data_IF_630220846020
#
_entry.id   IF_630220846020
#
_cell.length_a   1.000
_cell.length_b   1.000
_cell.length_c   1.000
_cell.angle_alpha   90.00
_cell.angle_beta   90.00
_cell.angle_gamma   90.00
#
_symmetry.space_group_name_H-M   'P 1'
#
loop_
_entity.id
_entity.type
_entity.pdbx_description
1 polymer ?
#
# COMPACT_ATOMS: atom_id res chain seq x y z
N UNK A 1 67.92 5.16 81.94
CA UNK A 1 69.31 4.29 82.20
C UNK A 1 68.62 3.81 80.77
N UNK A 2 69.93 4.30 79.94
CA UNK A 2 69.46 3.77 78.17
C UNK A 2 68.43 3.76 77.06
N UNK A 3 68.52 3.96 76.05
CA UNK A 3 68.97 4.59 74.76
C UNK A 3 68.63 5.22 73.84
N UNK A 4 68.16 5.80 72.99
CA UNK A 4 68.67 6.44 71.89
C UNK A 4 68.02 5.91 71.00
N UNK A 5 67.32 6.59 70.02
CA UNK A 5 67.78 7.77 68.93
C UNK A 5 66.73 8.26 68.53
N UNK A 6 66.22 9.78 68.53
CA UNK A 6 67.01 10.84 67.64
C UNK A 6 66.62 10.45 66.11
N UNK A 7 66.04 11.46 65.32
CA UNK A 7 66.57 12.79 65.12
C UNK A 7 65.42 12.93 63.87
N UNK A 8 64.96 14.59 64.14
CA UNK A 8 65.16 15.55 62.90
C UNK A 8 63.79 15.31 61.89
N UNK A 9 62.75 16.32 62.45
CA UNK A 9 62.99 17.57 61.86
C UNK A 9 61.63 18.18 60.47
N UNK A 10 61.00 18.18 60.46
CA UNK A 10 60.23 19.97 60.63
C UNK A 10 59.71 20.00 59.30
N UNK A 11 58.90 21.25 59.09
CA UNK A 11 57.82 20.68 59.43
C UNK A 11 56.76 21.80 57.91
N UNK A 12 55.57 22.52 57.81
CA UNK A 12 55.14 23.16 57.03
C UNK A 12 53.91 22.71 56.30
N UNK A 13 52.76 23.70 56.33
CA UNK A 13 51.75 23.39 55.70
C UNK A 13 50.54 23.03 56.59
N UNK A 14 50.12 23.23 57.77
CA UNK A 14 48.50 23.49 57.60
C UNK A 14 48.06 24.15 56.90
N UNK A 15 47.78 23.47 55.52
CA UNK A 15 46.69 24.56 54.94
C UNK A 15 45.90 24.00 53.65
N UNK A 16 45.94 22.53 53.57
CA UNK A 16 45.59 21.57 52.30
C UNK A 16 45.34 20.48 52.65
N UNK A 17 44.06 19.97 53.83
CA UNK A 17 43.29 18.92 53.98
C UNK A 17 42.09 19.01 54.05
N UNK A 18 41.36 20.02 53.38
CA UNK A 18 39.89 20.23 53.15
C UNK A 18 39.40 19.93 51.84
N UNK A 19 40.71 19.14 51.29
CA UNK A 19 40.32 19.14 49.68
C UNK A 19 40.61 17.32 49.31
N UNK A 20 39.30 16.03 49.68
CA UNK A 20 39.03 15.23 49.11
C UNK A 20 37.70 14.46 49.75
N UNK A 21 37.32 14.86 49.06
CA UNK A 21 35.61 14.67 48.68
C UNK A 21 35.11 14.39 47.69
N UNK A 22 35.88 13.81 46.75
CA UNK A 22 35.27 13.88 45.19
C UNK A 22 34.11 13.28 45.64
N UNK A 23 33.18 14.00 45.51
CA UNK A 23 31.65 13.80 44.53
C UNK A 23 31.95 13.28 43.41
N UNK A 24 31.55 12.39 43.13
CA UNK A 24 31.31 11.40 41.80
C UNK A 24 29.77 12.08 41.23
N UNK A 25 30.03 12.72 40.74
CA UNK A 25 28.79 13.19 40.43
C UNK A 25 28.62 12.72 39.14
N UNK A 26 27.75 11.55 38.82
CA UNK A 26 27.36 10.98 37.42
C UNK A 26 27.43 11.85 37.05
N UNK A 27 28.09 12.36 35.72
CA UNK A 27 27.95 13.31 34.37
C UNK A 27 26.33 12.61 33.90
N UNK A 28 25.23 13.74 34.47
CA UNK A 28 24.31 13.87 34.01
C UNK A 28 24.29 14.28 32.73
N UNK A 29 24.81 13.33 31.93
CA UNK A 29 23.96 13.15 30.73
C UNK A 29 22.26 14.01 30.82
N UNK A 30 22.58 15.42 30.29
CA UNK A 30 21.12 15.58 29.77
C UNK A 30 20.34 14.35 28.80
N UNK A 31 19.66 13.84 29.80
CA UNK A 31 18.29 13.40 28.85
C UNK A 31 17.44 14.54 28.15
N UNK A 32 18.13 14.80 27.16
CA UNK A 32 17.16 15.31 25.92
C UNK A 32 16.24 15.01 25.95
N UNK A 33 14.91 15.52 25.70
CA UNK A 33 13.94 14.71 25.75
C UNK A 33 13.44 13.90 24.34
N UNK A 34 14.82 12.86 24.36
CA UNK A 34 13.94 12.12 23.24
C UNK A 34 12.67 11.52 23.35
N UNK A 35 12.75 11.40 21.92
CA UNK A 35 10.69 11.02 21.63
C UNK A 35 11.09 10.10 20.40
N UNK A 36 10.88 9.36 20.30
CA UNK A 36 10.76 7.78 19.11
C UNK A 36 9.29 7.59 18.95
N UNK A 37 8.63 7.62 18.00
CA UNK A 37 6.91 7.08 17.46
C UNK A 37 7.44 5.90 16.68
N UNK A 38 6.02 5.28 16.54
CA UNK A 38 6.18 4.29 15.38
C UNK A 38 5.21 4.60 14.50
N UNK A 39 4.88 4.46 13.18
CA UNK A 39 3.51 4.76 12.21
C UNK A 39 3.93 3.42 11.54
N UNK A 40 2.49 2.14 10.93
CA UNK A 40 2.29 1.69 9.84
C UNK A 40 1.58 2.50 8.67
N UNK A 41 2.09 2.54 7.94
CA UNK A 41 1.17 3.00 6.45
C UNK A 41 1.36 1.89 4.89
N UNK A 42 0.37 2.60 4.28
CA UNK A 42 1.04 1.91 2.94
C UNK A 42 0.68 2.82 1.92
N UNK A 43 1.49 2.50 0.83
CA UNK A 43 1.56 3.33 -1.02
C UNK A 43 1.34 2.36 -1.40
N UNK A 44 0.01 3.02 -2.13
CA UNK A 44 -0.99 2.49 -3.47
C UNK A 44 -0.51 3.31 -4.29
N UNK A 45 -0.99 2.39 -5.69
CA UNK A 45 -0.81 3.26 -7.04
C UNK A 45 -1.68 4.45 -6.78
N UNK A 46 -1.56 5.47 -7.22
CA UNK A 46 -2.05 7.05 -7.08
C UNK A 46 -2.70 7.64 -6.29
N UNK A 47 -1.95 6.95 -4.88
CA UNK A 47 -1.86 7.57 -3.95
C UNK A 47 -0.21 8.58 -3.69
N UNK A 48 -0.37 9.69 -3.12
CA UNK A 48 0.65 10.52 -3.48
C UNK A 48 1.84 10.13 -2.44
N UNK A 49 1.31 10.50 -0.73
CA UNK A 49 2.54 9.24 -0.03
C UNK A 49 1.24 9.85 1.36
N UNK A 50 1.96 9.25 2.25
CA UNK A 50 1.75 9.29 3.50
C UNK A 50 2.50 10.68 4.49
N UNK A 51 1.72 11.30 5.00
CA UNK A 51 1.74 12.40 5.87
C UNK A 51 1.80 12.57 7.34
N UNK A 52 3.08 12.86 8.13
CA UNK A 52 3.08 13.18 9.21
C UNK A 52 3.34 14.16 10.22
N UNK A 53 2.77 15.05 10.79
CA UNK A 53 2.90 16.34 11.28
C UNK A 53 3.94 16.23 12.29
N UNK A 54 5.06 17.15 12.57
CA UNK A 54 6.38 17.17 13.62
C UNK A 54 5.19 18.51 14.33
N UNK A 55 5.24 18.17 15.41
CA UNK A 55 4.66 19.80 16.02
C UNK A 55 5.63 20.24 17.14
N UNK A 56 6.39 21.25 17.63
CA UNK A 56 6.15 22.56 18.21
C UNK A 56 8.01 22.21 18.25
N UNK A 57 8.26 21.56 17.36
CA UNK A 57 10.04 21.26 16.99
C UNK A 57 10.56 22.62 17.21
N UNK A 58 11.86 22.34 17.99
CA UNK A 58 13.13 23.62 18.11
C UNK A 58 14.11 23.72 17.33
N UNK A 59 14.40 25.02 17.20
CA UNK A 59 15.70 24.83 16.76
C UNK A 59 16.97 24.47 17.38
N UNK A 60 17.52 23.80 16.45
CA UNK A 60 18.66 22.72 17.03
C UNK A 60 18.25 21.61 17.61
N UNK A 61 17.09 21.05 17.53
CA UNK A 61 16.75 19.84 17.61
C UNK A 61 17.07 18.92 16.59
N UNK A 62 17.40 17.13 16.66
CA UNK A 62 17.93 16.58 15.32
C UNK A 62 16.26 15.72 15.41
N UNK A 63 15.77 15.53 13.95
CA UNK A 63 14.36 14.89 13.59
C UNK A 63 15.48 13.62 12.90
N UNK A 64 15.21 12.69 13.15
CA UNK A 64 15.66 11.44 12.38
C UNK A 64 14.63 10.43 11.97
N UNK A 65 14.32 10.19 10.91
CA UNK A 65 13.33 9.09 9.98
C UNK A 65 13.75 8.15 9.23
N UNK A 66 13.37 6.92 9.37
CA UNK A 66 13.16 5.83 9.03
C UNK A 66 12.12 5.02 8.50
N UNK A 67 11.76 5.10 7.23
CA UNK A 67 10.64 3.96 6.24
C UNK A 67 11.40 2.93 5.71
N UNK A 68 10.87 1.55 6.11
CA UNK A 68 11.03 0.63 6.07
C UNK A 68 9.91 -0.12 5.61
N UNK A 69 10.29 -0.81 4.14
CA UNK A 69 8.80 -1.75 3.48
C UNK A 69 8.82 -2.47 4.18
N UNK A 70 7.57 -2.81 4.71
CA UNK A 70 7.32 -3.98 5.05
C UNK A 70 6.19 -5.21 3.92
N UNK A 71 5.98 -4.89 2.98
CA UNK A 71 5.67 -5.92 1.85
C UNK A 71 5.49 -4.94 0.13
N UNK A 72 4.84 -6.20 -0.50
CA UNK A 72 5.53 -5.53 -1.87
C UNK A 72 6.68 -5.21 -2.58
N UNK A 73 6.69 -4.22 -3.43
CA UNK A 73 7.85 -4.03 -4.70
C UNK A 73 8.38 -2.82 -3.78
N UNK A 74 7.60 -1.91 -2.54
CA UNK A 74 7.71 -0.92 -2.58
C UNK A 74 9.35 -0.09 -2.29
N UNK A 75 9.59 1.25 -2.54
CA UNK A 75 10.91 1.96 -2.63
C UNK A 75 11.04 2.95 -1.79
N UNK A 76 10.71 2.60 -0.69
CA UNK A 76 10.81 3.91 0.16
C UNK A 76 11.57 5.31 -0.03
N UNK A 77 10.69 6.15 -0.18
CA UNK A 77 11.10 7.72 -0.65
C UNK A 77 10.64 8.56 0.93
N UNK A 78 12.05 8.83 1.61
CA UNK A 78 11.11 9.82 3.15
C UNK A 78 11.70 11.42 2.80
N UNK A 79 11.47 11.89 3.50
CA UNK A 79 11.42 13.78 3.28
C UNK A 79 10.79 14.17 4.27
N UNK A 80 11.75 15.24 4.89
CA UNK A 80 11.22 16.66 5.67
C UNK A 80 10.61 17.82 4.86
N UNK A 81 9.78 18.04 4.89
CA UNK A 81 9.09 19.74 4.38
C UNK A 81 8.96 20.47 5.55
N UNK A 82 8.26 21.59 4.82
CA UNK A 82 7.82 22.62 5.99
C UNK A 82 6.35 22.47 5.99
N UNK A 83 5.63 23.17 6.94
CA UNK A 83 4.40 22.62 7.17
C UNK A 83 3.26 23.06 6.00
N UNK A 84 3.86 23.97 5.00
CA UNK A 84 2.77 24.59 4.00
C UNK A 84 2.72 23.35 2.65
N UNK A 85 3.87 22.20 2.78
CA UNK A 85 3.46 21.53 1.83
C UNK A 85 2.27 20.45 2.05
N UNK A 86 1.05 20.65 0.83
CA UNK A 86 0.40 19.60 0.99
C UNK A 86 0.34 18.64 -0.07
N UNK A 87 -0.63 17.88 -0.14
CA UNK A 87 -0.86 16.43 -1.03
C UNK A 87 -0.54 16.77 -2.69
N UNK A 88 -1.08 18.39 -2.83
CA UNK A 88 -1.79 18.60 -3.91
C UNK A 88 -0.51 19.33 -4.87
N UNK A 89 -0.04 20.27 -4.05
CA UNK A 89 1.65 20.82 -4.45
C UNK A 89 2.57 19.22 -5.02
N UNK A 90 2.39 18.22 -3.87
CA UNK A 90 3.33 16.87 -4.19
C UNK A 90 2.96 16.48 -5.72
N UNK A 91 1.95 16.44 -6.06
CA UNK A 91 1.08 15.87 -7.21
C UNK A 91 1.36 16.56 -8.11
N UNK A 92 1.13 18.02 -8.64
CA UNK A 92 0.35 18.48 -9.76
C UNK A 92 2.11 19.38 -9.77
N UNK A 93 2.85 19.82 -8.38
CA UNK A 93 3.84 20.44 -8.98
C UNK A 93 5.41 19.45 -9.08
N UNK A 94 5.71 19.35 -7.95
CA UNK A 94 6.52 17.86 -7.33
C UNK A 94 6.43 16.74 -8.42
N UNK A 95 5.81 15.84 -8.76
CA UNK A 95 6.19 14.76 -9.14
C UNK A 95 5.25 14.79 -11.48
N UNK A 96 4.55 16.32 -11.52
CA UNK A 96 4.77 16.37 -12.52
C UNK A 96 5.89 17.24 -13.62
N UNK A 97 6.71 17.65 -12.42
CA UNK A 97 8.18 18.44 -13.08
C UNK A 97 8.95 17.30 -12.97
N UNK A 98 9.42 16.26 -12.29
CA UNK A 98 10.10 14.86 -12.31
C UNK A 98 9.63 14.47 -13.34
N UNK A 99 8.73 14.13 -14.11
CA UNK A 99 8.17 13.18 -15.53
C UNK A 99 8.40 14.00 -16.19
N UNK A 100 8.18 14.95 -16.08
CA UNK A 100 8.44 16.45 -17.56
C UNK A 100 9.85 16.57 -17.69
N UNK A 101 10.82 16.45 -16.68
CA UNK A 101 11.99 16.70 -16.72
C UNK A 101 12.29 15.31 -17.31
N UNK A 102 12.49 14.14 -16.61
CA UNK A 102 12.59 12.78 -17.21
C UNK A 102 12.15 12.84 -18.93
N UNK A 103 11.17 12.95 -19.59
CA UNK A 103 10.25 13.02 -20.71
C UNK A 103 11.32 13.82 -21.18
N UNK A 104 11.43 14.50 -21.29
CA UNK A 104 12.51 15.82 -21.88
C UNK A 104 14.10 15.70 -22.30
N UNK A 105 14.20 14.04 -21.74
CA UNK A 105 15.48 13.25 -21.69
C UNK A 105 16.51 13.70 -20.77
N UNK A 106 15.88 14.20 -19.61
CA UNK A 106 16.92 14.37 -18.33
C UNK A 106 17.14 12.76 -17.70
N UNK A 107 18.53 13.03 -17.36
CA UNK A 107 18.87 11.86 -16.28
C UNK A 107 18.43 11.77 -15.05
N UNK A 108 17.41 10.90 -14.55
CA UNK A 108 16.83 10.47 -13.78
C UNK A 108 18.06 10.68 -12.24
N UNK A 109 18.65 10.63 -12.34
CA UNK A 109 20.07 10.78 -10.94
C UNK A 109 20.40 12.10 -10.92
N UNK A 110 20.15 12.94 -12.08
CA UNK A 110 20.46 14.43 -11.92
C UNK A 110 19.20 15.25 -11.58
N UNK A 111 18.01 14.85 -12.08
CA UNK A 111 17.05 15.90 -12.18
C UNK A 111 15.95 15.55 -11.00
N UNK A 112 16.21 14.38 -10.75
CA UNK A 112 15.21 13.83 -8.97
C UNK A 112 15.99 14.72 -7.98
N UNK A 113 17.07 14.54 -7.24
CA UNK A 113 17.75 15.20 -6.54
C UNK A 113 17.59 16.82 -7.02
N UNK A 114 17.56 17.64 -8.23
CA UNK A 114 17.93 19.14 -7.95
C UNK A 114 16.35 19.18 -7.44
N UNK A 115 15.32 18.57 -8.61
CA UNK A 115 14.20 18.98 -8.06
C UNK A 115 13.45 18.76 -6.47
N UNK A 116 14.12 17.60 -6.03
CA UNK A 116 13.46 16.99 -4.68
C UNK A 116 14.30 18.34 -3.40
N UNK A 117 15.15 19.25 -3.76
CA UNK A 117 15.98 19.89 -2.99
C UNK A 117 15.19 21.11 -3.36
N UNK A 118 14.22 21.51 -4.24
CA UNK A 118 13.42 22.52 -4.25
C UNK A 118 12.07 22.56 -3.07
N UNK A 119 11.50 21.20 -2.94
CA UNK A 119 10.54 21.09 -2.37
C UNK A 119 11.03 20.59 -0.96
N UNK A 120 11.67 20.20 -0.66
CA UNK A 120 12.02 19.19 0.76
C UNK A 120 13.31 19.68 1.57
N UNK A 121 12.91 19.98 2.82
CA UNK A 121 14.15 20.53 3.45
C UNK A 121 15.07 19.57 3.37
N UNK A 122 14.77 18.55 3.86
CA UNK A 122 16.31 16.94 4.01
C UNK A 122 15.09 15.80 2.97
N UNK A 123 15.64 15.25 2.27
CA UNK A 123 15.23 13.89 1.81
C UNK A 123 16.04 12.88 1.76
N UNK A 124 15.25 11.59 1.51
CA UNK A 124 16.38 10.41 1.44
C UNK A 124 15.52 9.22 0.64
N UNK A 125 16.13 8.16 -0.55
CA UNK A 125 15.67 7.06 -1.06
C UNK A 125 16.02 5.62 -0.71
N UNK A 126 17.50 5.76 -0.22
CA UNK A 126 17.94 4.56 -0.33
C UNK A 126 19.68 4.37 0.80
N UNK A 127 19.19 5.28 1.58
CA UNK A 127 20.66 5.36 2.57
C UNK A 127 20.65 4.49 3.94
N UNK A 128 18.86 3.51 3.75
CA UNK A 128 18.82 2.63 4.50
C UNK A 128 19.30 1.26 4.43
N UNK A 129 18.86 0.49 5.23
CA UNK A 129 19.17 -0.94 4.88
C UNK A 129 18.89 -1.41 3.78
N UNK A 130 19.68 -2.23 2.74
CA UNK A 130 18.88 -2.29 1.22
C UNK A 130 18.09 -1.35 0.55
N UNK A 131 16.86 -1.50 0.18
CA UNK A 131 16.19 -0.22 -0.23
C UNK A 131 15.32 0.59 0.61
N UNK A 132 15.72 0.54 1.95
CA UNK A 132 15.04 1.22 2.95
C UNK A 132 15.69 2.83 3.24
N UNK A 133 14.84 4.21 3.57
CA UNK A 133 15.06 5.22 3.14
C UNK A 133 15.28 5.82 4.60
N UNK A 134 16.20 6.57 4.72
CA UNK A 134 16.50 7.23 6.20
C UNK A 134 17.24 8.77 6.48
N UNK A 135 16.59 9.32 6.86
CA UNK A 135 16.64 10.96 6.95
C UNK A 135 17.47 11.79 8.32
N UNK A 136 18.17 12.53 8.29
CA UNK A 136 18.59 13.40 9.71
C UNK A 136 18.56 14.38 9.56
N UNK A 137 17.70 15.70 10.28
CA UNK A 137 17.67 16.64 9.77
C UNK A 137 17.94 17.95 11.44
N UNK A 138 19.00 18.90 11.11
CA UNK A 138 18.73 19.57 11.96
C UNK A 138 17.66 21.15 12.00
N UNK A 139 16.79 21.33 12.73
CA UNK A 139 15.61 22.11 13.07
C UNK A 139 16.04 23.49 12.42
N UNK A 140 15.96 23.97 11.35
CA UNK A 140 16.80 25.47 11.46
C UNK A 140 16.32 26.76 12.42
N UNK A 141 14.36 26.35 12.32
CA UNK A 141 14.03 27.61 13.56
C UNK A 141 12.97 26.75 14.31
N UNK A 142 12.25 27.12 15.22
CA UNK A 142 11.30 26.70 16.01
C UNK A 142 9.98 26.68 15.34
N UNK A 143 9.28 25.62 14.73
CA UNK A 143 7.99 25.17 14.45
C UNK A 143 7.49 24.09 13.90
N UNK A 144 6.65 23.80 13.15
CA UNK A 144 5.92 22.91 13.19
C UNK A 144 6.67 22.28 11.22
N UNK A 145 6.61 21.07 11.03
CA UNK A 145 6.89 20.24 10.19
C UNK A 145 6.47 18.88 9.82
N UNK A 146 6.47 18.85 8.65
CA UNK A 146 6.18 17.11 7.84
C UNK A 146 7.34 16.61 7.76
N UNK A 147 6.15 15.41 7.82
CA UNK A 147 7.85 14.19 7.49
C UNK A 147 6.59 13.63 6.33
N UNK A 148 7.31 13.44 4.83
CA UNK A 148 6.15 12.49 3.84
C UNK A 148 7.17 11.44 3.83
N UNK A 149 6.19 10.26 3.39
CA UNK A 149 6.57 8.62 2.85
C UNK A 149 5.93 8.67 1.83
N UNK A 150 6.48 8.36 0.48
CA UNK A 150 6.29 8.24 -0.78
C UNK A 150 7.09 6.92 -1.20
N UNK A 151 6.78 6.58 -2.42
CA UNK A 151 7.65 5.78 -3.38
C UNK A 151 8.60 6.64 -3.98
N UNK A 152 10.38 6.07 -4.23
CA UNK A 152 11.05 6.94 -4.35
C UNK A 152 10.84 6.72 -6.28
N UNK A 153 10.09 5.28 -6.58
CA UNK A 153 9.65 5.02 -8.12
C UNK A 153 8.43 4.52 -8.35
N UNK A 154 7.51 4.30 -9.02
CA UNK A 154 6.14 3.33 -9.20
C UNK A 154 5.67 2.49 -8.69
N UNK A 155 6.29 2.39 -7.47
CA UNK A 155 6.45 0.83 -6.73
C UNK A 155 5.49 1.15 -5.45
N UNK A 156 4.71 0.29 -4.72
CA UNK A 156 3.98 -0.12 -3.68
C UNK A 156 3.92 -0.83 -2.90
N UNK A 157 3.61 -1.00 -1.67
CA UNK A 157 3.54 -2.00 -0.46
C UNK A 157 2.94 -1.30 0.83
N UNK A 158 3.23 -1.67 2.07
CA UNK A 158 2.93 -1.19 2.81
C UNK A 158 4.39 -0.72 3.70
N UNK A 159 4.73 0.10 4.35
CA UNK A 159 6.01 0.27 5.19
C UNK A 159 6.06 0.88 6.80
N UNK A 160 6.74 0.97 7.96
CA UNK A 160 6.94 0.88 9.07
C UNK A 160 7.64 2.36 8.80
N UNK A 161 7.57 3.29 9.74
CA UNK A 161 8.05 4.51 9.42
C UNK A 161 8.30 4.62 11.41
N UNK A 162 9.51 4.99 11.41
CA UNK A 162 10.03 4.96 12.88
C UNK A 162 10.77 6.36 12.62
N UNK A 163 10.58 7.28 13.71
CA UNK A 163 10.41 8.87 13.31
C UNK A 163 11.01 9.19 15.11
N UNK A 164 12.63 10.11 15.07
CA UNK A 164 12.73 10.66 16.92
C UNK A 164 13.12 11.95 16.92
N UNK A 165 13.20 12.62 17.38
CA UNK A 165 13.29 13.96 17.79
C UNK A 165 14.95 13.60 18.73
N UNK A 166 16.21 13.81 18.66
CA UNK A 166 16.91 14.39 19.42
C UNK A 166 17.80 12.64 19.55
N UNK A 167 16.69 11.60 18.46
CA UNK A 167 17.84 10.21 18.76
C UNK A 167 17.87 9.42 17.51
N UNK A 168 19.28 9.14 17.86
CA UNK A 168 20.08 9.04 16.48
C UNK A 168 20.20 7.55 16.25
N UNK A 169 19.37 6.49 17.26
CA UNK A 169 19.24 5.39 17.41
C UNK A 169 17.93 4.92 16.12
N UNK A 170 17.38 6.04 16.16
CA UNK A 170 16.23 5.55 14.97
C UNK A 170 17.18 5.40 13.61
N UNK A 171 18.55 5.78 13.31
CA UNK A 171 18.64 5.02 12.29
C UNK A 171 18.96 3.89 11.63
N UNK A 172 19.10 3.09 13.13
CA UNK A 172 19.14 1.75 13.00
C UNK A 172 18.19 0.90 12.85
N UNK A 173 16.69 1.49 12.71
CA UNK A 173 15.32 0.93 12.65
C UNK A 173 15.13 0.06 14.01
N UNK A 174 15.93 0.05 14.85
CA UNK A 174 16.20 -0.42 15.94
C UNK A 174 15.38 0.03 17.14
N UNK A 175 14.98 1.74 17.12
CA UNK A 175 14.82 2.21 18.31
C UNK A 175 13.52 2.17 19.48
N UNK A 176 13.97 2.04 20.36
CA UNK A 176 12.83 1.66 21.19
C UNK A 176 11.72 2.62 21.09
N UNK A 177 10.53 2.57 21.57
CA UNK A 177 9.05 4.12 21.22
C UNK A 177 9.44 4.56 22.82
N UNK A 178 8.85 5.88 22.56
CA UNK A 178 8.91 6.13 23.69
C UNK A 178 8.84 7.70 23.96
N UNK A 179 8.77 8.37 24.92
CA UNK A 179 8.93 10.31 25.33
C UNK A 179 7.71 10.68 24.79
N UNK A 180 7.41 12.05 24.63
CA UNK A 180 6.72 12.93 24.29
C UNK A 180 5.89 12.57 23.34
N UNK A 181 4.70 12.87 22.58
CA UNK A 181 4.04 12.92 21.42
C UNK A 181 4.76 14.14 20.73
N UNK A 182 5.76 13.53 19.73
CA UNK A 182 6.17 14.63 18.68
C UNK A 182 5.14 14.66 17.36
N UNK A 183 4.90 13.58 16.72
CA UNK A 183 4.89 13.22 15.30
C UNK A 183 3.01 12.93 15.53
N UNK A 184 2.00 13.03 14.87
CA UNK A 184 1.16 13.01 14.22
C UNK A 184 0.85 12.42 12.68
N UNK A 185 -0.06 11.28 12.34
CA UNK A 185 -0.87 11.19 11.24
C UNK A 185 -1.51 12.65 10.86
N UNK A 186 -0.94 13.30 9.62
CA UNK A 186 -2.02 13.97 9.06
C UNK A 186 -2.70 13.26 8.29
N UNK A 187 -4.06 13.46 8.43
CA UNK A 187 -5.02 13.42 7.47
C UNK A 187 -4.85 14.05 6.41
N UNK A 188 -4.44 13.87 5.31
CA UNK A 188 -4.20 14.88 4.14
C UNK A 188 -5.65 15.13 3.23
N UNK A 189 -5.92 16.14 3.07
CA UNK A 189 -7.36 16.59 2.78
C UNK A 189 -7.36 16.46 0.98
N UNK A 190 -6.17 15.92 0.15
CA UNK A 190 -6.39 14.68 -0.58
C UNK A 190 -6.30 13.37 -0.73
N UNK A 191 -6.27 12.78 0.70
CA UNK A 191 -5.90 11.00 1.04
C UNK A 191 -7.28 10.33 1.22
N UNK A 192 -8.70 11.87 0.90
CA UNK A 192 -10.05 10.79 0.84
C UNK A 192 -10.02 10.59 -0.91
N UNK A 193 -10.22 9.25 -0.65
CA UNK A 193 -10.01 8.83 -2.14
C UNK A 193 -11.57 9.58 -2.75
N UNK A 194 -11.62 10.60 -3.75
CA UNK A 194 -12.40 10.77 -3.76
C UNK A 194 -12.49 10.20 -5.58
N UNK A 195 -13.52 9.06 -5.50
CA UNK A 195 -13.52 8.15 -6.94
C UNK A 195 -15.48 7.94 -7.32
N UNK A 196 -15.22 8.08 -8.36
CA UNK A 196 -17.00 7.51 -8.77
C UNK A 196 -16.45 5.98 -10.12
N UNK A 197 -17.40 5.08 -10.06
CA UNK A 197 -17.47 4.32 -10.84
C UNK A 197 -18.66 4.08 -11.25
N UNK A 198 -19.22 3.71 -12.33
CA UNK A 198 -20.17 3.29 -13.74
C UNK A 198 -20.69 2.26 -13.83
N UNK A 199 -21.75 1.52 -13.00
CA UNK A 199 -21.55 0.18 -13.78
C UNK A 199 -23.15 0.19 -14.72
N UNK A 200 -23.04 -0.47 -15.95
CA UNK A 200 -24.50 -0.79 -16.27
C UNK A 200 -24.67 -1.76 -16.66
N UNK A 201 -26.07 -2.44 -16.73
CA UNK A 201 -26.01 -4.10 -17.23
C UNK A 201 -27.82 -4.25 -16.82
N UNK A 202 -28.15 -5.60 -17.36
CA UNK A 202 -29.40 -5.98 -17.26
C UNK A 202 -29.86 -6.96 -15.81
N UNK A 203 -30.62 -7.19 -15.16
CA UNK A 203 -31.31 -8.32 -14.51
C UNK A 203 -32.25 -9.02 -15.24
N UNK A 204 -32.61 -9.76 -15.02
CA UNK A 204 -33.61 -11.17 -15.03
C UNK A 204 -33.69 -11.93 -14.67
N UNK A 205 -35.51 -12.70 -14.74
CA UNK A 205 -35.40 -13.80 -13.73
C UNK A 205 -34.06 -15.11 -13.49
N UNK A 206 -33.33 -15.00 -14.91
CA UNK A 206 -32.01 -15.99 -14.75
C UNK A 206 -30.82 -15.36 -13.61
N UNK A 207 -30.71 -13.74 -13.78
CA UNK A 207 -30.00 -13.12 -12.95
C UNK A 207 -30.79 -11.98 -12.36
N UNK A 208 -31.24 -12.34 -10.37
CA UNK A 208 -31.73 -11.14 -10.04
C UNK A 208 -30.70 -10.58 -9.59
N UNK A 209 -30.14 -10.78 -9.52
CA UNK A 209 -28.28 -10.00 -8.79
C UNK A 209 -27.55 -9.84 -9.20
N UNK A 210 -26.81 -8.94 -8.68
CA UNK A 210 -25.12 -8.52 -9.09
C UNK A 210 -24.61 -7.66 -7.77
N UNK A 211 -23.23 -7.77 -7.70
CA UNK A 211 -22.30 -7.05 -6.90
C UNK A 211 -21.55 -5.94 -7.51
N UNK A 212 -21.02 -5.44 -7.01
CA UNK A 212 -19.74 -4.70 -7.01
C UNK A 212 -18.88 -4.64 -5.78
N UNK A 213 -17.39 -4.97 -5.55
CA UNK A 213 -16.39 -5.09 -4.49
C UNK A 213 -16.00 -3.28 -4.10
N UNK A 214 -15.95 -3.08 -3.71
CA UNK A 214 -15.67 -1.26 -3.27
C UNK A 214 -14.08 -1.92 -2.98
N UNK A 215 -13.28 -0.16 -3.69
CA UNK A 215 -11.94 -0.25 -3.14
C UNK A 215 -11.63 -0.38 -1.54
N UNK A 216 -10.27 -0.65 -1.12
CA UNK A 216 -10.39 -0.73 0.37
C UNK A 216 -10.28 0.90 0.40
N UNK A 217 -11.02 0.94 2.08
CA UNK A 217 -11.30 2.40 3.16
C UNK A 217 -10.59 2.20 3.89
N UNK A 218 -10.06 4.12 4.00
CA UNK A 218 -9.88 4.18 5.19
C UNK A 218 -10.78 4.72 6.16
N UNK A 219 -10.34 4.71 7.42
CA UNK A 219 -10.95 5.44 8.80
C UNK A 219 -11.41 6.71 8.39
N UNK A 220 -13.03 6.93 8.26
CA UNK A 220 -13.31 8.40 7.69
C UNK A 220 -13.69 8.76 6.34
N UNK A 221 -13.56 7.40 5.59
CA UNK A 221 -13.61 7.38 4.42
C UNK A 221 -15.27 7.02 4.31
N UNK A 222 -16.32 7.85 3.43
CA UNK A 222 -17.29 7.61 2.81
C UNK A 222 -18.09 6.90 1.71
N UNK A 223 -18.65 6.38 1.54
CA UNK A 223 -19.15 5.00 0.25
C UNK A 223 -20.41 6.15 0.21
N UNK A 224 -20.98 6.24 -0.73
CA UNK A 224 -21.72 6.87 -1.86
C UNK A 224 -22.54 5.63 -2.67
N UNK A 225 -23.40 5.12 -2.58
CA UNK A 225 -24.07 4.27 -4.02
C UNK A 225 -25.52 4.91 -4.17
N UNK A 226 -25.75 4.95 -5.54
CA UNK A 226 -27.15 5.20 -6.23
C UNK A 226 -27.34 4.13 -7.41
N UNK A 227 -28.36 3.31 -7.61
CA UNK A 227 -29.12 3.06 -8.29
C UNK A 227 -30.33 3.40 -9.17
N UNK A 228 -30.41 3.17 -10.31
CA UNK A 228 -31.94 3.54 -11.15
C UNK A 228 -32.13 2.45 -12.55
N UNK A 229 -33.41 2.41 -12.22
CA UNK A 229 -33.83 1.63 -13.90
C UNK A 229 -33.76 2.69 -15.19
N UNK A 230 -32.78 2.12 -16.48
CA UNK A 230 -32.57 2.59 -17.22
C UNK A 230 -33.62 1.88 -18.09
N UNK A 231 -33.97 1.05 -17.84
CA UNK A 231 -35.14 0.13 -19.28
C UNK A 231 -35.80 -0.94 -18.15
N UNK A 232 -37.20 -1.31 -18.61
CA UNK A 232 -37.83 -2.30 -17.76
C UNK A 232 -38.80 -2.01 -16.40
N UNK A 233 -38.35 -2.87 -16.05
CA UNK A 233 -39.90 -3.23 -14.71
C UNK A 233 -39.62 -3.26 -13.23
N UNK A 234 -37.52 -3.17 -13.46
CA UNK A 234 -37.05 -3.40 -12.29
C UNK A 234 -36.63 -1.94 -11.27
N UNK A 235 -36.95 -2.93 -10.01
CA UNK A 235 -36.99 -1.87 -8.92
C UNK A 235 -35.89 -1.90 -7.80
N UNK A 236 -34.59 -1.44 -7.96
CA UNK A 236 -33.56 -1.60 -7.50
C UNK A 236 -33.63 -1.55 -6.16
N UNK A 237 -32.93 -2.99 -5.07
CA UNK A 237 -32.89 -2.62 -3.83
C UNK A 237 -31.52 -2.65 -3.71
N UNK A 238 -30.57 -1.97 -2.83
CA UNK A 238 -29.45 -1.62 -2.96
C UNK A 238 -28.62 -1.84 -1.18
N UNK A 239 -27.79 -2.99 -1.34
CA UNK A 239 -27.22 -3.01 0.31
C UNK A 239 -25.38 -3.05 0.25
N UNK A 240 -25.17 -2.56 1.16
CA UNK A 240 -24.05 -2.36 1.40
C UNK A 240 -23.55 -3.81 2.77
N UNK A 241 -22.62 -4.25 2.24
CA UNK A 241 -22.53 -5.46 3.00
C UNK A 241 -21.14 -5.53 3.60
N UNK A 242 -20.36 -6.02 4.59
CA UNK A 242 -19.16 -6.74 5.04
C UNK A 242 -18.52 -7.67 4.06
N UNK A 243 -17.51 -7.84 4.12
CA UNK A 243 -16.60 -8.44 3.82
C UNK A 243 -17.16 -10.56 4.35
N UNK A 244 -18.06 -10.67 5.21
CA UNK A 244 -18.35 -11.64 6.05
C UNK A 244 -20.23 -11.60 5.54
N UNK A 245 -20.53 -10.48 4.30
CA UNK A 245 -22.09 -10.68 3.64
C UNK A 245 -22.97 -9.89 4.86
N UNK A 246 -22.30 -9.24 5.95
CA UNK A 246 -23.58 -8.44 7.06
C UNK A 246 -23.39 -7.46 6.87
N UNK A 247 -25.02 -7.00 6.66
CA UNK A 247 -25.49 -5.78 6.14
C UNK A 247 -25.03 -4.41 6.92
N UNK A 248 -24.55 -3.70 6.21
CA UNK A 248 -24.11 -2.29 6.82
C UNK A 248 -25.49 -1.00 6.69
N UNK A 249 -25.59 -0.88 5.51
CA UNK A 249 -26.66 -0.17 5.19
C UNK A 249 -27.33 -0.46 3.78
N UNK A 250 -29.20 -0.30 3.85
CA UNK A 250 -29.50 -0.79 2.93
C UNK A 250 -30.53 0.48 2.02
N UNK A 251 -30.74 0.32 1.48
CA UNK A 251 -32.38 1.40 0.45
C UNK A 251 -32.96 0.35 -0.27
N UNK A 252 -34.12 0.79 -0.23
CA UNK A 252 -35.39 0.27 -1.50
C UNK A 252 -35.42 -1.11 -0.73
N UNK A 253 -35.44 -1.63 0.16
CA UNK A 253 -35.39 -2.77 0.36
C UNK A 253 -36.64 -3.57 -0.16
N UNK A 254 -37.40 -3.14 0.19
CA UNK A 254 -39.22 -3.31 -0.20
C UNK A 254 -38.99 -3.95 -1.85
N UNK A 255 -38.09 -3.09 -2.60
CA UNK A 255 -38.17 -2.85 -4.20
C UNK A 255 -39.25 -2.67 -4.99
N UNK A 256 -39.69 -0.99 -4.65
CA UNK A 256 -40.61 -0.67 -4.91
C UNK A 256 -40.60 0.35 -5.73
N UNK A 257 -39.36 1.11 -5.29
CA UNK A 257 -38.99 2.20 -6.46
C UNK A 257 -38.25 2.06 -7.05
N UNK A 258 -37.94 2.61 -8.56
CA UNK A 258 -37.14 2.60 -9.12
C UNK A 258 -35.57 2.69 -9.47
N UNK A 259 -35.46 3.63 -8.18
CA UNK A 259 -33.95 4.54 -7.38
C UNK A 259 -33.90 3.79 -6.54
N UNK A 260 -32.55 3.58 -5.75
CA UNK A 260 -32.10 3.27 -4.44
C UNK A 260 -30.93 4.18 -4.13
N UNK A 261 -30.21 4.77 -3.34
CA UNK A 261 -29.33 5.62 -2.98
C UNK A 261 -29.28 5.43 -1.34
N UNK A 262 -27.53 4.91 -0.85
CA UNK A 262 -27.13 5.05 0.09
C UNK A 262 -25.89 5.59 0.13
N UNK A 263 -25.83 6.05 1.80
CA UNK A 263 -24.55 6.53 2.06
C UNK A 263 -23.77 6.01 3.49
N UNK A 264 -22.74 5.47 3.52
CA UNK A 264 -21.97 5.23 4.93
C UNK A 264 -20.49 5.44 5.24
N UNK A 265 -20.21 5.97 6.15
CA UNK A 265 -19.01 6.67 6.75
C UNK A 265 -18.23 5.14 7.88
N UNK A 266 -16.89 4.85 7.37
CA UNK A 266 -16.46 3.70 7.85
C UNK A 266 -15.54 4.11 9.14
N UNK A 267 -15.81 3.51 10.33
CA UNK A 267 -14.93 4.09 11.79
C UNK A 267 -13.27 3.77 11.46
N UNK A 268 -12.45 2.17 10.78
CA UNK A 268 -11.68 1.58 10.90
C UNK A 268 -11.25 1.18 8.94
N UNK A 269 -10.05 0.92 9.15
CA UNK A 269 -9.83 0.71 7.60
C UNK A 269 -10.43 -0.49 7.23
N UNK A 270 -11.00 -0.80 6.30
CA UNK A 270 -11.59 -2.05 5.88
C UNK A 270 -11.70 -2.42 4.74
N UNK A 271 -11.52 -3.72 3.90
CA UNK A 271 -11.54 -4.34 2.40
C UNK A 271 -12.76 -5.15 2.63
N UNK A 272 -12.64 -5.24 1.05
CA UNK A 272 -13.55 -6.26 0.78
C UNK A 272 -15.32 -6.05 1.06
N UNK A 273 -15.20 -4.82 0.92
CA UNK A 273 -17.07 -4.09 1.22
C UNK A 273 -17.63 -4.55 -0.10
N UNK A 274 -19.11 -4.96 -0.01
CA UNK A 274 -19.81 -5.19 -1.11
C UNK A 274 -20.70 -4.12 -1.43
N UNK A 275 -21.25 -3.31 -2.71
CA UNK A 275 -22.41 -3.00 -2.98
C UNK A 275 -23.31 -4.38 -3.95
N UNK A 276 -24.22 -4.72 -3.38
CA UNK A 276 -25.18 -5.75 -3.64
C UNK A 276 -26.28 -4.70 -4.23
N UNK A 277 -26.94 -5.50 -5.68
CA UNK A 277 -27.66 -4.73 -5.94
C UNK A 277 -28.75 -5.96 -6.37
N UNK A 278 -30.11 -6.15 -6.33
CA UNK A 278 -31.00 -7.26 -5.77
C UNK A 278 -32.24 -6.36 -6.77
N UNK A 279 -32.90 -7.51 -7.75
CA UNK A 279 -33.78 -6.85 -8.25
C UNK A 279 -35.12 -8.42 -6.88
N UNK A 280 -35.56 -7.72 -6.12
CA UNK A 280 -36.43 -8.32 -5.53
C UNK A 280 -37.65 -8.62 -6.03
N UNK A 281 -38.14 -7.90 -6.75
CA UNK A 281 -39.39 -8.21 -7.03
C UNK A 281 -39.42 -9.54 -8.87
N UNK A 282 -38.05 -9.66 -9.12
CA UNK A 282 -37.60 -10.29 -10.22
C UNK A 282 -38.35 -9.67 -11.43
N UNK A 283 -38.87 -8.62 -11.64
CA UNK A 283 -39.50 -7.98 -13.04
C UNK A 283 -38.08 -7.76 -14.18
N UNK A 284 -37.26 -7.80 -13.74
CA UNK A 284 -36.21 -7.61 -14.69
C UNK A 284 -35.95 -6.34 -15.51
N UNK A 285 -35.04 -6.37 -15.75
CA UNK A 285 -34.75 -4.38 -16.42
C UNK A 285 -33.04 -3.91 -16.23
N UNK A 286 -32.72 -3.09 -17.24
CA UNK A 286 -31.42 -2.13 -16.99
C UNK A 286 -31.36 -1.81 -16.11
N UNK A 287 -30.14 -1.51 -15.78
CA UNK A 287 -29.97 -0.50 -14.81
C UNK A 287 -28.73 0.39 -14.45
N UNK A 288 -28.52 1.56 -14.06
CA UNK A 288 -27.45 2.18 -14.06
C UNK A 288 -26.76 2.06 -11.90
N UNK A 289 -25.98 1.59 -11.97
CA UNK A 289 -25.46 1.93 -10.45
C UNK A 289 -24.13 2.98 -10.77
N UNK A 290 -24.15 3.71 -9.88
CA UNK A 290 -22.61 4.42 -9.23
C UNK A 290 -22.76 4.01 -7.70
N UNK A 291 -21.28 3.75 -7.76
CA UNK A 291 -20.81 3.85 -6.48
C UNK A 291 -19.32 4.80 -6.35
N UNK A 292 -19.12 6.11 -5.56
CA UNK A 292 -18.57 6.20 -5.46
C UNK A 292 -17.97 6.62 -3.74
N UNK A 293 -16.62 7.07 -3.99
CA UNK A 293 -15.96 7.53 -1.65
C UNK A 293 -15.62 8.81 -2.29
N UNK A 294 -16.50 9.28 -0.99
CA UNK A 294 -16.21 11.31 -0.91
C UNK A 294 -16.80 12.03 -1.93
N UNK A 295 -17.57 11.39 -2.70
CA UNK A 295 -18.47 11.82 -3.40
C UNK A 295 -20.18 12.09 -2.98
N UNK A 296 -20.70 13.24 -2.55
CA UNK A 296 -21.96 12.91 -2.66
C UNK A 296 -22.72 13.56 -3.25
N UNK A 297 -22.10 13.46 -4.24
CA UNK A 297 -23.02 13.73 -5.89
C UNK A 297 -23.49 12.57 -6.57
N UNK A 298 -22.85 11.23 -6.02
CA UNK A 298 -23.43 10.45 -6.79
C UNK A 298 -24.91 9.99 -5.83
N UNK A 299 -25.61 10.72 -4.88
CA UNK A 299 -26.52 10.52 -4.34
C UNK A 299 -27.85 11.19 -5.17
N UNK A 300 -27.68 11.50 -5.97
CA UNK A 300 -28.25 12.62 -6.78
C UNK A 300 -28.57 11.80 -8.16
N UNK A 301 -27.12 10.82 -8.64
CA UNK A 301 -27.29 10.17 -9.90
C UNK A 301 -26.27 11.22 -11.34
N UNK A 302 -26.17 12.32 -10.04
CA UNK A 302 -25.03 13.95 -11.40
C UNK A 302 -23.82 13.18 -11.44
N UNK A 303 -23.13 12.59 -10.46
CA UNK A 303 -22.15 12.04 -10.57
C UNK A 303 -21.48 11.40 -11.60
N UNK A 304 -20.02 11.95 -12.67
CA UNK A 304 -19.41 11.51 -13.33
C UNK A 304 -18.60 10.33 -13.12
N UNK A 305 -18.25 9.08 -14.25
CA UNK A 305 -16.71 8.41 -13.72
C UNK A 305 -15.80 9.20 -13.47
N UNK A 306 -14.82 9.17 -12.52
CA UNK A 306 -13.59 9.35 -12.27
C UNK A 306 -11.83 8.61 -12.72
N UNK A 307 -10.91 8.84 -13.06
CA UNK A 307 -10.13 8.24 -13.64
C UNK A 307 -9.75 7.15 -12.65
N UNK A 308 -9.62 7.29 -11.35
CA UNK A 308 -9.80 6.33 -10.26
C UNK A 308 -10.96 5.35 -9.71
N UNK A 309 -11.40 4.41 -9.74
CA UNK A 309 -12.35 3.55 -9.57
C UNK A 309 -12.22 3.21 -8.04
N UNK A 310 -13.78 3.86 -8.09
CA UNK A 310 -14.53 3.45 -6.92
C UNK A 310 -14.75 1.96 -6.27
N UNK A 311 -14.46 1.28 -7.30
CA UNK A 311 -14.53 -0.24 -7.09
C UNK A 311 -13.59 -1.31 -7.40
N UNK A 312 -12.96 -2.02 -6.99
CA UNK A 312 -11.75 -3.62 -7.10
C UNK A 312 -12.52 -3.54 -8.75
N UNK A 313 -11.72 -3.53 -9.76
CA UNK A 313 -11.69 -3.96 -11.01
C UNK A 313 -10.82 -5.34 -11.22
N UNK A 314 -12.13 -6.47 -11.73
CA UNK A 314 -11.06 -7.70 -11.66
C UNK A 314 -10.17 -7.24 -12.71
N UNK A 315 -9.22 -8.37 -12.56
CA UNK A 315 -7.68 -8.26 -13.12
C UNK A 315 -7.73 -8.83 -14.24
N UNK A 316 -7.08 -8.13 -15.41
CA UNK A 316 -7.57 -8.52 -16.56
C UNK A 316 -6.14 -9.43 -16.88
N UNK A 317 -6.67 -10.89 -17.63
CA UNK A 317 -5.89 -12.21 -18.01
C UNK A 317 -5.75 -12.24 -19.19
N UNK A 318 -4.50 -11.96 -19.76
CA UNK A 318 -4.24 -11.93 -21.70
C UNK A 318 -3.96 -13.51 -21.83
N UNK A 319 -4.92 -14.27 -21.89
CA UNK A 319 -4.24 -15.99 -22.68
C UNK A 319 -4.02 -16.38 -23.81
N UNK A 320 -2.80 -16.95 -24.39
CA UNK A 320 -2.90 -17.74 -25.46
C UNK A 320 -2.41 -18.79 -25.20
N UNK A 321 -3.55 -19.56 -26.28
CA UNK A 321 -3.03 -20.96 -26.99
C UNK A 321 -2.15 -21.33 -27.80
N UNK A 322 -1.30 -22.16 -28.04
CA UNK A 322 -0.82 -22.88 -29.75
C UNK A 322 -1.07 -24.50 -29.59
N UNK A 323 -1.96 -24.20 -30.63
CA UNK A 323 -1.38 -26.27 -30.62
C UNK A 323 -0.12 -26.32 -31.46
N UNK A 324 0.52 -27.56 -31.04
CA UNK A 324 1.96 -28.04 -31.59
C UNK A 324 1.65 -29.11 -32.97
N UNK A 325 0.94 -29.62 -32.03
CA UNK A 325 0.50 -31.35 -32.60
C UNK A 325 -1.04 -31.61 -32.28
N UNK A 326 -1.45 -32.66 -33.14
CA UNK A 326 -3.10 -33.48 -32.88
C UNK A 326 -1.75 -34.92 -33.02
N UNK A 327 -2.43 -35.39 -31.80
CA UNK A 327 -1.32 -36.79 -31.17
C UNK A 327 -2.12 -38.03 -32.25
N UNK A 328 -3.55 -37.77 -32.20
CA UNK A 328 -4.58 -38.55 -32.73
C UNK A 328 -5.78 -38.03 -32.33
N UNK A 329 -6.68 -38.86 -33.70
CA UNK A 329 -7.94 -38.29 -33.60
C UNK A 329 -9.14 -40.10 -33.24
N UNK A 330 -9.67 -40.25 -32.42
CA UNK A 330 -10.48 -40.95 -32.70
C UNK A 330 -12.08 -40.86 -32.66
N UNK A 331 -12.32 -41.13 -34.38
CA UNK A 331 -13.87 -40.98 -34.71
C UNK A 331 -14.98 -42.21 -33.86
N UNK A 332 -14.72 -42.93 -33.43
CA UNK A 332 -15.79 -43.99 -32.41
C UNK A 332 -15.87 -43.16 -31.40
N UNK A 333 -15.31 -42.55 -30.34
CA UNK A 333 -15.38 -42.35 -29.04
C UNK A 333 -15.34 -40.92 -29.32
N UNK A 334 -15.32 -39.77 -30.72
CA UNK A 334 -15.51 -38.67 -31.15
C UNK A 334 -14.54 -37.67 -29.90
N UNK A 335 -13.30 -38.03 -30.13
CA UNK A 335 -12.17 -36.89 -29.38
C UNK A 335 -11.27 -37.17 -30.01
N UNK A 336 -10.06 -36.41 -29.85
CA UNK A 336 -8.86 -36.09 -30.07
C UNK A 336 -7.59 -35.99 -29.41
N UNK A 337 -6.92 -36.19 -29.29
CA UNK A 337 -5.16 -35.99 -28.94
C UNK A 337 -4.37 -34.78 -29.34
N UNK A 338 -4.02 -33.67 -28.20
CA UNK A 338 -3.42 -32.30 -28.97
C UNK A 338 -2.16 -32.31 -27.48
N UNK A 339 -0.93 -32.05 -28.01
CA UNK A 339 -0.05 -31.05 -27.73
C UNK A 339 -0.47 -29.93 -27.86
N UNK A 340 -0.18 -28.96 -26.88
CA UNK A 340 -0.51 -27.83 -26.65
C UNK A 340 1.01 -26.54 -25.66
N UNK A 341 1.15 -25.08 -26.49
CA UNK A 341 1.59 -24.84 -25.13
C UNK A 341 0.36 -23.38 -24.55
N UNK A 342 0.47 -23.17 -23.68
CA UNK A 342 -1.13 -22.09 -22.76
C UNK A 342 -0.19 -21.16 -22.46
N UNK A 343 0.18 -19.96 -22.57
CA UNK A 343 0.53 -18.67 -21.67
C UNK A 343 -0.74 -17.74 -21.13
N UNK A 344 -0.73 -17.42 -19.88
CA UNK A 344 -1.46 -16.24 -19.62
C UNK A 344 -0.40 -15.47 -19.02
N UNK A 345 -1.09 -13.85 -19.21
CA UNK A 345 -0.27 -13.24 -18.54
C UNK A 345 -1.66 -12.20 -17.35
N UNK A 346 -1.14 -11.73 -16.51
CA UNK A 346 -2.04 -10.90 -15.66
C UNK A 346 -1.10 -9.95 -14.55
N UNK A 347 -1.27 -9.23 -13.84
CA UNK A 347 -0.84 -8.18 -13.09
C UNK A 347 -1.54 -8.38 -12.07
N UNK A 348 -0.96 -8.44 -10.50
CA UNK A 348 -1.72 -8.51 -9.30
C UNK A 348 -0.66 -8.09 -7.89
N UNK A 349 -0.92 -6.98 -7.56
CA UNK A 349 -0.08 -6.27 -7.12
C UNK A 349 0.60 -6.92 -5.51
N UNK A 350 -0.45 -8.03 -5.03
CA UNK A 350 -0.38 -8.85 -4.05
C UNK A 350 1.22 -10.45 -4.54
N UNK A 351 1.28 -10.52 -5.31
CA UNK A 351 2.58 -11.13 -5.85
C UNK A 351 3.97 -10.08 -5.92
N UNK A 352 3.83 -9.27 -5.64
CA UNK A 352 5.24 -8.20 -5.79
C UNK A 352 5.95 -8.37 -4.81
N UNK A 353 7.34 -8.47 -5.12
CA UNK A 353 8.19 -8.56 -4.42
C UNK A 353 9.13 -7.65 -4.74
N UNK A 354 10.55 -7.03 -3.73
CA UNK A 354 11.16 -6.61 -3.46
C UNK A 354 12.89 -7.29 -4.46
N UNK A 355 13.36 -6.61 -5.07
CA UNK A 355 14.19 -7.43 -6.11
C UNK A 355 15.71 -7.90 -5.27
N UNK A 356 15.67 -6.68 -4.16
CA UNK A 356 17.17 -6.22 -3.17
C UNK A 356 16.86 -7.69 -2.39
N UNK A 357 15.95 -8.09 -1.42
CA UNK A 357 15.65 -9.55 -0.89
C UNK A 357 16.28 -11.09 -1.74
N UNK A 358 15.92 -11.09 -3.21
CA UNK A 358 16.63 -12.07 -3.64
C UNK A 358 17.76 -11.48 -4.73
N UNK A 359 18.16 -10.53 -4.49
CA UNK A 359 19.21 -10.26 -5.66
C UNK A 359 19.05 -10.71 -7.36
N UNK A 360 17.51 -10.39 -7.33
CA UNK A 360 16.74 -10.68 -8.92
C UNK A 360 15.86 -10.11 -9.50
N UNK A 361 15.73 -9.66 -10.81
CA UNK A 361 14.69 -9.34 -11.31
C UNK A 361 13.78 -9.91 -11.84
N UNK A 362 13.23 -11.41 -11.53
CA UNK A 362 12.28 -11.86 -11.64
C UNK A 362 12.42 -13.28 -10.88
N UNK A 363 12.13 -13.70 -10.26
CA UNK A 363 10.95 -15.14 -9.68
C UNK A 363 10.55 -15.87 -10.47
N UNK A 364 11.33 -16.90 -10.62
CA UNK A 364 10.62 -18.44 -11.22
C UNK A 364 10.35 -19.56 -10.66
N UNK A 365 9.00 -20.08 -10.89
CA UNK A 365 8.40 -20.80 -10.18
C UNK A 365 7.90 -22.13 -10.38
N UNK A 366 7.88 -23.18 -10.39
CA UNK A 366 6.98 -24.31 -10.69
C UNK A 366 5.69 -24.42 -10.06
N UNK A 367 4.71 -24.93 -10.86
CA UNK A 367 3.70 -24.68 -10.17
C UNK A 367 2.92 -25.21 -8.61
N UNK A 368 3.91 -25.95 -8.32
CA UNK A 368 3.77 -26.39 -7.00
C UNK A 368 4.64 -25.32 -5.46
N UNK A 369 5.54 -24.92 -6.45
CA UNK A 369 6.30 -23.62 -6.01
C UNK A 369 5.32 -22.26 -5.59
N UNK A 370 4.54 -22.08 -6.84
CA UNK A 370 4.01 -20.77 -6.68
C UNK A 370 2.72 -21.14 -6.06
N UNK A 371 2.08 -22.25 -5.98
CA UNK A 371 0.69 -22.78 -4.95
C UNK A 371 1.52 -22.17 -3.56
N UNK A 372 2.33 -22.81 -3.37
CA UNK A 372 3.12 -22.35 -1.96
C UNK A 372 3.47 -21.26 -1.82
N UNK A 373 4.34 -20.00 -2.61
CA UNK A 373 4.26 -18.95 -2.80
C UNK A 373 3.09 -17.71 -2.67
N UNK A 374 2.17 -18.43 -3.08
CA UNK A 374 0.44 -18.05 -2.98
C UNK A 374 0.12 -18.34 -1.53
N UNK A 375 0.43 -18.95 -0.67
CA UNK A 375 0.24 -19.83 0.55
C UNK A 375 0.86 -18.41 1.65
N UNK A 376 1.86 -18.70 1.38
CA UNK A 376 2.82 -17.67 2.01
C UNK A 376 2.67 -16.64 2.52
N UNK A 377 1.53 -15.85 1.21
CA UNK A 377 1.52 -14.35 0.94
C UNK A 377 0.03 -14.52 1.44
N UNK A 378 -1.20 -15.66 1.60
CA UNK A 378 -2.43 -15.27 2.26
C UNK A 378 -2.74 -15.21 1.04
N UNK A 379 -2.85 -15.57 -0.50
CA UNK A 379 -3.77 -14.89 -1.14
C UNK A 379 -4.28 -16.10 -1.86
N UNK A 380 -5.67 -16.28 -1.82
CA UNK A 380 -6.32 -17.36 -2.22
C UNK A 380 -7.36 -16.83 -3.13
N UNK A 381 -6.63 -16.12 -4.04
CA UNK A 381 -7.73 -15.88 -5.47
C UNK A 381 -6.51 -15.23 -7.00
N UNK A 382 -6.32 -16.21 -7.18
CA UNK A 382 -5.43 -15.95 -8.67
C UNK A 382 -6.48 -16.29 -10.04
N UNK A 383 -6.07 -16.49 -11.04
CA UNK A 383 -6.62 -16.73 -12.42
C UNK A 383 -6.13 -18.40 -12.75
N UNK A 384 -7.21 -19.63 -11.70
CA UNK A 384 -7.04 -20.87 -12.03
C UNK A 384 -8.03 -21.16 -13.53
N UNK A 385 -7.71 -22.43 -14.20
CA UNK A 385 -8.59 -22.12 -15.73
C UNK A 385 -8.48 -23.48 -15.12
N UNK A 386 -9.75 -24.10 -16.50
CA UNK A 386 -9.75 -26.03 -16.71
C UNK A 386 -10.29 -25.40 -18.01
N UNK A 387 -9.44 -26.41 -19.03
CA UNK A 387 -10.16 -26.95 -19.99
C UNK A 387 -11.58 -27.76 -19.83
N UNK A 388 -12.25 -26.91 -20.51
CA UNK A 388 -13.76 -27.03 -20.34
C UNK A 388 -14.19 -28.86 -21.13
N UNK A 389 -13.69 -29.06 -22.19
CA UNK A 389 -14.11 -30.39 -22.55
C UNK A 389 -13.06 -31.52 -22.60
N UNK A 390 -11.74 -31.43 -22.03
CA UNK A 390 -10.98 -32.28 -21.66
C UNK A 390 -11.31 -33.73 -21.00
N UNK A 391 -11.04 -34.30 -21.62
CA UNK A 391 -11.50 -35.81 -21.14
C UNK A 391 -10.17 -36.87 -20.29
N UNK A 392 -10.93 -37.04 -19.29
CA UNK A 392 -9.63 -37.84 -18.20
C UNK A 392 -8.51 -36.39 -17.90
N UNK A 393 -7.50 -37.27 -18.10
CA UNK A 393 -5.69 -36.13 -16.77
C UNK A 393 -5.27 -35.54 -18.37
N UNK A 394 -4.74 -34.11 -18.19
CA UNK A 394 -3.80 -33.56 -18.22
C UNK A 394 -2.45 -33.93 -17.99
N UNK A 395 -1.18 -34.38 -19.19
CA UNK A 395 -0.41 -34.43 -18.79
C UNK A 395 0.53 -33.54 -19.02
N UNK A 396 0.57 -32.49 -18.09
CA UNK A 396 1.59 -31.21 -17.53
C UNK A 396 3.49 -31.67 -17.81
N UNK A 397 4.35 -31.31 -18.99
CA UNK A 397 5.94 -31.19 -18.79
C UNK A 397 6.30 -30.13 -18.33
N UNK A 398 5.84 -28.91 -18.70
CA UNK A 398 6.73 -27.62 -18.05
C UNK A 398 5.73 -27.13 -17.81
N UNK A 399 5.26 -26.65 -16.04
CA UNK A 399 4.48 -25.28 -16.06
C UNK A 399 5.41 -24.47 -14.84
N UNK A 400 5.45 -23.29 -15.58
CA UNK A 400 6.22 -22.38 -14.80
C UNK A 400 4.99 -21.22 -14.58
N UNK A 401 5.53 -20.50 -13.69
CA UNK A 401 5.32 -19.11 -13.40
C UNK A 401 6.60 -18.06 -13.14
N UNK A 402 6.73 -17.58 -13.79
CA UNK A 402 7.42 -16.14 -13.87
C UNK A 402 6.42 -14.94 -13.16
N UNK A 403 7.13 -14.74 -11.81
CA UNK A 403 6.85 -13.23 -11.19
C UNK A 403 7.58 -12.14 -11.06
N UNK A 404 7.54 -10.75 -12.00
CA UNK A 404 8.51 -9.50 -11.63
C UNK A 404 7.85 -9.17 -10.45
N UNK A 405 9.05 -7.75 -9.74
CA UNK A 405 9.32 -6.94 -9.03
C UNK A 405 7.47 -6.87 -8.22
N UNK A 406 7.25 -6.11 -9.87
CA UNK A 406 5.72 -5.29 -9.69
C UNK A 406 4.66 -6.21 -9.36
N UNK A 407 4.26 -7.37 -9.56
CA UNK A 407 3.39 -8.44 -9.63
C UNK A 407 2.58 -8.73 -10.58
N UNK A 408 3.53 -8.05 -11.99
CA UNK A 408 3.06 -8.59 -13.20
C UNK A 408 3.54 -10.52 -12.78
N UNK A 409 2.89 -11.36 -13.81
CA UNK A 409 2.86 -12.58 -13.50
C UNK A 409 2.91 -13.57 -15.26
N UNK A 410 3.35 -14.28 -15.47
CA UNK A 410 3.11 -14.80 -16.76
C UNK A 410 3.30 -16.44 -16.32
N UNK A 411 2.21 -17.11 -16.71
CA UNK A 411 2.11 -18.54 -16.77
C UNK A 411 2.47 -19.59 -17.73
N UNK A 412 3.12 -20.31 -18.05
CA UNK A 412 3.38 -21.21 -19.25
C UNK A 412 3.19 -22.30 -18.94
N UNK A 413 2.78 -22.93 -19.56
CA UNK A 413 2.11 -24.62 -19.80
C UNK A 413 2.77 -24.94 -20.88
N UNK A 414 3.35 -26.13 -21.33
CA UNK A 414 3.09 -27.05 -22.62
C UNK A 414 2.69 -28.28 -21.45
N UNK A 415 1.30 -28.85 -22.37
CA UNK A 415 0.83 -30.00 -22.06
C UNK A 415 0.31 -31.35 -23.10
N UNK A 416 -0.22 -32.07 -22.53
CA UNK A 416 -0.83 -33.30 -23.36
C UNK A 416 -1.74 -33.03 -23.34
N UNK A 417 -3.48 -33.62 -23.94
CA UNK A 417 -4.10 -33.77 -23.33
C UNK A 417 -5.29 -34.18 -24.46
N UNK A 418 -6.32 -35.24 -24.15
CA UNK A 418 -7.29 -35.65 -24.68
C UNK A 418 -8.91 -34.38 -24.54
N UNK A 419 -9.76 -34.26 -25.81
CA UNK A 419 -10.23 -33.40 -25.65
C UNK A 419 -11.29 -33.99 -26.70
N UNK A 420 -12.92 -33.72 -26.72
CA UNK A 420 -14.19 -34.14 -26.86
C UNK A 420 -15.13 -32.60 -27.31
#
# INVERSE_FOLDING_TARGET
MRKFLSLFTLPVILLLLTLLAIQTNPAYAQSGNKSVQEFEGRIENGKVGAFYRLQNLKRGQMVYAVATRLSGDLDPFVALADESLDGLTLQQDYRASVQQAIESGGDPLDVVPEISSQYFLAWDDDSGDGYNSAVSFEVPADGDYKILVTSARPTQGSFRLLVGVDAPEVLTGQAETGGALVARVEPDPVTNLVAVSEITGTLSGAKHSTFAIIEDLTAGDTVYAFAQTTAGELAPALTLTDFGTKPLKTDNFSGQKSQAALQYTVDANVQNYTIQLVDVAQTGGDYRLLVGINTPEVLSGQAGPTQISAIKKPAQVRVGIKMEQITGVDQKSENFGVVADMRMEWADPRLAFSPDECQCALQTLSGSAFNKYLADRGITVWPAFTLFNQQGRRDSQNELVVVLPDGRAIYVERFSATLQ
#
